data_IF_457249247874
#
_entry.id   IF_457249247874
#
_cell.length_a   1.000
_cell.length_b   1.000
_cell.length_c   1.000
_cell.angle_alpha   90.00
_cell.angle_beta   90.00
_cell.angle_gamma   90.00
#
_symmetry.space_group_name_H-M   'P 1'
#
loop_
_entity.id
_entity.type
_entity.pdbx_description
1 polymer ?
#
# COMPACT_ATOMS: atom_id res chain seq x y z
N UNK A 1 9.12 2.90 10.32
CA UNK A 1 10.12 2.71 8.80
C UNK A 1 10.28 3.51 7.77
N UNK A 2 11.12 4.03 7.54
CA UNK A 2 11.77 5.08 6.32
C UNK A 2 10.82 5.38 5.10
N UNK A 3 10.12 4.57 4.63
CA UNK A 3 8.63 4.47 3.86
C UNK A 3 7.85 5.38 4.37
N UNK A 4 7.16 5.14 5.27
CA UNK A 4 6.29 5.76 6.06
C UNK A 4 6.40 6.74 6.46
N UNK A 5 7.44 7.54 7.10
CA UNK A 5 7.83 8.77 7.07
C UNK A 5 8.31 9.58 5.85
N UNK A 6 8.82 8.84 5.11
CA UNK A 6 8.90 9.70 3.25
C UNK A 6 7.44 10.08 3.11
N UNK A 7 6.62 9.04 3.20
CA UNK A 7 4.89 9.24 2.97
C UNK A 7 4.58 10.70 3.46
N UNK A 8 5.03 11.37 4.69
CA UNK A 8 4.32 12.19 5.17
C UNK A 8 5.31 14.03 4.90
N UNK A 9 5.85 13.74 4.36
CA UNK A 9 6.67 14.82 3.20
C UNK A 9 6.08 14.84 2.08
N UNK A 10 6.04 16.94 1.75
CA UNK A 10 4.97 16.98 0.45
C UNK A 10 5.93 17.12 -0.76
N UNK A 11 6.91 17.37 -0.93
CA UNK A 11 7.49 16.87 -2.13
C UNK A 11 7.47 16.10 -3.68
N UNK A 12 7.63 16.75 -4.49
CA UNK A 12 7.20 15.59 -5.54
C UNK A 12 8.75 14.96 -5.62
N UNK A 13 9.71 15.20 -5.04
CA UNK A 13 10.65 14.08 -4.78
C UNK A 13 10.51 12.68 -4.28
N UNK A 14 9.79 13.38 -2.30
CA UNK A 14 9.61 12.16 -1.96
C UNK A 14 8.51 11.33 -2.14
N UNK A 15 7.45 12.17 -2.84
CA UNK A 15 6.54 11.20 -3.19
C UNK A 15 6.44 10.04 -4.32
N UNK A 16 7.99 10.29 -5.14
CA UNK A 16 8.77 9.31 -6.28
C UNK A 16 9.46 8.09 -5.54
N UNK A 17 10.33 8.56 -4.51
CA UNK A 17 11.05 7.95 -3.54
C UNK A 17 9.99 6.95 -2.59
N UNK A 18 9.03 7.33 -2.06
CA UNK A 18 7.99 6.30 -1.92
C UNK A 18 7.31 5.41 -2.77
N UNK A 19 6.76 6.00 -4.28
CA UNK A 19 7.08 5.14 -4.86
C UNK A 19 7.83 4.09 -5.58
N UNK A 20 9.09 4.27 -5.48
CA UNK A 20 10.49 3.58 -5.66
C UNK A 20 10.13 2.38 -4.68
N UNK A 21 10.46 3.15 -3.22
CA UNK A 21 10.12 2.21 -1.74
C UNK A 21 9.16 0.78 -1.76
N UNK A 22 8.24 1.92 -2.25
CA UNK A 22 7.22 -0.17 -2.04
C UNK A 22 6.91 -0.45 -3.54
N UNK A 23 8.19 0.23 -4.80
CA UNK A 23 7.93 -0.70 -6.15
C UNK A 23 8.09 -1.96 -5.69
N UNK A 24 9.35 -2.69 -4.74
CA UNK A 24 10.04 -3.79 -4.35
C UNK A 24 9.25 -4.85 -3.90
N UNK A 25 8.07 -4.27 -2.99
CA UNK A 25 6.73 -5.30 -2.64
C UNK A 25 5.60 -4.82 -3.12
N UNK A 26 5.53 -4.53 -4.44
CA UNK A 26 4.16 -4.76 -5.27
C UNK A 26 2.98 -3.80 -4.65
N UNK A 27 3.35 -3.07 -3.11
CA UNK A 27 2.39 -2.71 -2.28
C UNK A 27 1.96 -1.39 -2.61
N UNK A 28 2.05 -0.77 -3.97
CA UNK A 28 2.17 1.02 -4.26
C UNK A 28 0.87 1.41 -3.80
N UNK A 29 -0.15 0.50 -4.05
CA UNK A 29 -2.10 1.06 -3.58
C UNK A 29 -1.61 1.92 -1.57
N UNK A 30 -0.87 1.45 -1.09
CA UNK A 30 -0.68 1.79 0.22
C UNK A 30 -0.33 2.98 0.66
N UNK A 31 0.52 3.60 -0.45
CA UNK A 31 0.58 5.44 -0.18
C UNK A 31 -0.41 6.13 -0.81
N UNK A 32 -1.92 5.73 -1.32
CA UNK A 32 -2.95 6.11 -2.00
C UNK A 32 -3.67 5.86 -0.45
N UNK A 33 -4.06 5.17 -0.11
CA UNK A 33 -4.73 4.37 0.93
C UNK A 33 -4.55 5.16 1.96
N UNK A 34 -3.23 5.05 2.72
CA UNK A 34 -2.64 5.23 3.64
C UNK A 34 -2.89 6.73 3.97
N UNK A 35 -2.67 7.69 2.78
CA UNK A 35 -2.55 8.82 2.74
C UNK A 35 -3.87 9.89 2.93
N UNK A 36 -4.57 9.31 2.45
CA UNK A 36 -6.32 9.49 1.82
C UNK A 36 -7.10 8.71 2.16
N UNK A 37 -6.79 7.87 3.26
CA UNK A 37 -7.75 6.52 3.41
C UNK A 37 -7.69 6.17 5.10
N UNK A 38 -6.46 5.81 5.24
CA UNK A 38 -6.33 5.34 6.83
C UNK A 38 -6.41 6.90 7.89
N UNK A 39 -4.99 7.16 7.49
CA UNK A 39 -5.33 8.54 8.34
C UNK A 39 -6.35 9.27 8.82
N UNK A 40 -7.33 9.15 7.80
CA UNK A 40 -8.76 9.54 7.88
C UNK A 40 -9.59 8.79 8.62
N UNK A 41 -9.47 7.47 8.47
CA UNK A 41 -10.43 6.52 9.43
C UNK A 41 -9.80 5.58 10.37
N UNK A 42 -8.34 6.37 10.69
CA UNK A 42 -7.69 5.56 11.75
C UNK A 42 -9.02 5.19 13.23
N UNK A 43 -8.29 4.04 13.49
CA UNK A 43 -9.49 3.54 14.81
C UNK A 43 -10.87 3.44 14.68
N UNK A 44 -11.58 3.49 13.52
CA UNK A 44 -12.97 3.31 13.16
C UNK A 44 -13.28 2.16 12.30
N UNK A 45 -14.53 1.85 12.46
CA UNK A 45 -15.08 0.50 11.66
C UNK A 45 -14.40 0.85 10.39
N UNK A 46 -14.70 1.82 9.64
CA UNK A 46 -13.80 2.04 8.35
C UNK A 46 -12.72 1.87 7.94
N UNK A 47 -11.68 1.99 8.42
CA UNK A 47 -10.33 1.65 8.25
C UNK A 47 -9.88 0.30 8.31
N UNK A 48 -9.23 -0.10 7.58
CA UNK A 48 -9.08 -1.80 7.17
C UNK A 48 -8.07 -1.78 8.09
N UNK A 49 -6.97 -1.04 8.30
CA UNK A 49 -5.55 -0.84 8.94
C UNK A 49 -5.87 -0.70 10.16
N UNK A 50 -6.93 -0.54 10.96
CA UNK A 50 -7.21 -0.60 12.67
C UNK A 50 -7.21 -2.02 12.98
N UNK A 51 -6.56 -2.02 13.95
CA UNK A 51 -6.72 -3.40 14.27
C UNK A 51 -7.81 -3.77 15.60
N UNK A 52 -8.62 -4.61 15.47
CA UNK A 52 -9.99 -4.44 16.50
C UNK A 52 -9.11 -5.31 17.96
N UNK A 53 -9.95 -5.14 18.89
CA UNK A 53 -9.51 -5.63 20.57
C UNK A 53 -10.06 -6.94 20.35
N UNK A 54 -8.87 -7.50 20.46
CA UNK A 54 -8.87 -9.25 20.25
C UNK A 54 -9.16 -9.80 19.14
N UNK A 55 -8.57 -9.66 18.11
CA UNK A 55 -8.38 -9.79 16.48
C UNK A 55 -7.48 -9.63 16.46
N UNK A 56 -6.82 -11.31 16.29
CA UNK A 56 -5.63 -11.90 15.72
C UNK A 56 -4.71 -11.00 14.36
N UNK A 57 -3.60 -11.65 14.91
CA UNK A 57 -2.88 -11.01 13.35
C UNK A 57 -3.10 -11.49 12.16
N UNK A 58 -3.55 -13.12 12.11
CA UNK A 58 -3.68 -13.77 11.24
C UNK A 58 -4.99 -13.32 10.45
N UNK A 59 -6.25 -12.62 11.16
CA UNK A 59 -7.37 -12.13 10.71
C UNK A 59 -7.13 -10.91 10.01
N UNK A 60 -6.76 -10.39 11.09
CA UNK A 60 -6.52 -8.67 10.47
C UNK A 60 -5.87 -8.71 9.59
N UNK A 61 -4.27 -9.42 8.80
CA UNK A 61 -3.51 -9.09 7.66
C UNK A 61 -4.50 -9.47 6.77
N UNK A 62 -5.39 -10.55 6.23
CA UNK A 62 -5.93 -10.46 4.89
C UNK A 62 -6.83 -9.17 4.66
N UNK A 63 -7.45 -9.04 6.16
CA UNK A 63 -8.41 -8.00 6.06
C UNK A 63 -8.17 -6.09 5.87
N UNK A 64 -6.54 -6.39 6.36
CA UNK A 64 -5.95 -4.89 6.06
C UNK A 64 -5.76 -5.00 4.75
N UNK A 65 -4.70 -6.05 4.24
CA UNK A 65 -4.10 -5.62 2.49
C UNK A 65 -5.16 -5.54 1.93
N UNK A 66 -6.34 -6.52 1.80
CA UNK A 66 -7.60 -6.38 0.49
C UNK A 66 -8.52 -5.60 0.91
N UNK A 67 -8.71 -4.91 2.18
CA UNK A 67 -9.38 -3.62 2.53
C UNK A 67 -9.01 -2.59 2.00
N UNK A 68 -7.28 -2.37 2.39
CA UNK A 68 -6.98 -1.88 1.83
C UNK A 68 -6.57 -1.31 0.58
N UNK A 69 -6.46 -2.25 -0.35
CA UNK A 69 -5.81 -2.40 -1.90
C UNK A 69 -7.49 -1.63 -2.10
N UNK A 70 -8.94 -2.13 -2.00
CA UNK A 70 -10.12 -1.81 -2.25
C UNK A 70 -9.76 -0.24 -2.23
N UNK A 71 -9.62 0.17 -0.81
CA UNK A 71 -9.49 1.54 -0.13
C UNK A 71 -8.89 2.48 -1.57
N UNK A 72 -7.77 2.44 -1.01
CA UNK A 72 -7.18 2.78 -2.15
C UNK A 72 -7.24 2.89 -3.76
N UNK A 73 -7.76 1.84 -4.28
CA UNK A 73 -8.40 1.99 -5.91
C UNK A 73 -9.14 3.00 -6.08
N UNK A 74 -10.14 2.80 -4.84
CA UNK A 74 -11.63 3.42 -4.96
C UNK A 74 -11.18 5.37 -4.88
N UNK A 75 -10.40 5.69 -3.54
CA UNK A 75 -9.82 6.80 -3.81
C UNK A 75 -9.05 7.43 -4.99
N UNK A 76 -8.73 6.87 -5.49
CA UNK A 76 -7.88 7.23 -6.66
C UNK A 76 -8.44 7.20 -7.88
N UNK A 77 -9.57 6.17 -8.15
CA UNK A 77 -10.26 6.34 -9.29
C UNK A 77 -11.41 7.43 -8.96
N UNK A 78 -11.87 7.61 -7.59
CA UNK A 78 -12.50 8.94 -7.61
C UNK A 78 -12.28 10.30 -7.90
N UNK A 79 -10.46 10.09 -7.33
CA UNK A 79 -10.11 11.37 -7.89
C UNK A 79 -10.17 11.89 -9.66
N UNK A 80 -9.60 10.39 -10.18
CA UNK A 80 -9.23 10.55 -11.81
C UNK A 80 -10.83 10.86 -12.26
N UNK A 81 -11.90 10.28 -11.88
CA UNK A 81 -13.67 9.96 -12.29
C UNK A 81 -13.52 12.09 -12.24
N UNK A 82 -13.62 12.96 -11.04
CA UNK A 82 -13.27 14.19 -10.74
C UNK A 82 -12.29 14.94 -12.42
N UNK A 83 -11.52 14.34 -12.58
CA UNK A 83 -10.39 14.86 -13.37
C UNK A 83 -10.77 14.49 -14.85
N UNK A 84 -11.92 14.01 -15.10
CA UNK A 84 -12.36 13.76 -16.65
C UNK A 84 -11.61 12.30 -17.00
N UNK A 85 -11.00 11.47 -16.37
CA UNK A 85 -9.96 10.80 -16.62
C UNK A 85 -10.72 9.10 -16.40
N UNK A 86 -10.11 8.36 -17.04
CA UNK A 86 -10.59 6.77 -16.65
C UNK A 86 -9.17 6.30 -15.35
N UNK A 87 -10.22 5.45 -14.31
CA UNK A 87 -9.14 5.03 -13.79
C UNK A 87 -8.02 3.76 -13.77
N UNK A 88 -8.29 3.38 -15.17
CA UNK A 88 -7.24 2.79 -15.57
C UNK A 88 -6.49 3.52 -16.47
N UNK A 89 -5.68 4.28 -16.48
CA UNK A 89 -4.91 5.33 -17.20
C UNK A 89 -3.39 5.56 -16.37
N UNK A 90 -2.97 5.96 -17.10
CA UNK A 90 -1.35 6.74 -16.86
C UNK A 90 -1.49 7.62 -15.79
N UNK A 91 -2.17 8.34 -15.78
CA UNK A 91 -2.65 9.50 -15.14
C UNK A 91 -3.07 8.52 -13.11
N UNK A 92 -3.20 7.95 -13.29
CA UNK A 92 -3.09 6.40 -11.93
C UNK A 92 -2.22 6.43 -11.08
N UNK A 93 -1.99 6.62 -9.89
CA UNK A 93 -0.65 6.71 -9.21
C UNK A 93 -0.56 5.16 -8.84
N UNK A 94 -1.76 4.58 -8.54
CA UNK A 94 -1.53 3.07 -8.14
C UNK A 94 -1.38 2.01 -9.31
N UNK A 95 -1.60 2.80 -10.40
CA UNK A 95 -1.31 1.78 -12.06
C UNK A 95 0.14 2.77 -12.15
N UNK A 96 0.92 3.74 -12.08
CA UNK A 96 2.00 3.91 -12.01
C UNK A 96 3.44 3.37 -11.30
N UNK A 97 2.51 2.59 -9.77
CA UNK A 97 3.66 2.40 -8.78
C UNK A 97 3.14 0.88 -9.84
N UNK A 98 2.65 0.41 -9.93
CA UNK A 98 2.98 -0.92 -10.19
C UNK A 98 3.29 -1.59 -11.53
N UNK A 99 3.37 -0.73 -12.24
CA UNK A 99 3.88 -0.37 -13.82
C UNK A 99 5.85 -0.30 -13.25
N UNK A 100 5.89 0.73 -12.07
CA UNK A 100 7.48 0.14 -12.02
C UNK A 100 7.53 -0.83 -11.11
N UNK A 101 6.61 -1.34 -9.92
CA UNK A 101 7.21 -2.85 -9.52
C UNK A 101 7.30 -3.90 -10.65
N UNK A 102 6.62 -4.00 -11.52
CA UNK A 102 6.58 -4.26 -12.76
C UNK A 102 7.91 -4.89 -13.88
N UNK A 103 8.34 -3.36 -14.20
CA UNK A 103 9.10 -3.32 -14.96
C UNK A 103 10.43 -3.41 -13.92
N UNK A 104 10.56 -3.39 -12.55
CA UNK A 104 11.95 -3.70 -11.53
C UNK A 104 11.96 -4.71 -11.66
N UNK A 105 10.47 -5.98 -11.85
CA UNK A 105 11.05 -7.43 -11.41
C UNK A 105 10.76 -8.03 -12.57
N UNK A 106 10.47 -7.49 -13.71
CA UNK A 106 10.61 -7.42 -15.23
C UNK A 106 12.43 -7.82 -15.60
N UNK A 107 13.07 -6.64 -15.37
CA UNK A 107 14.67 -6.76 -15.07
C UNK A 107 15.12 -7.43 -14.26
N UNK A 108 15.03 -7.92 -13.12
CA UNK A 108 15.80 -8.75 -12.33
C UNK A 108 15.33 -10.12 -12.98
N UNK A 109 14.45 -10.22 -13.48
CA UNK A 109 14.13 -11.70 -13.90
C UNK A 109 14.84 -12.28 -15.46
N UNK A 110 15.25 -10.79 -16.36
CA UNK A 110 15.75 -10.92 -17.55
C UNK A 110 17.09 -10.86 -17.22
N UNK A 111 17.99 -10.24 -15.66
CA UNK A 111 19.37 -10.51 -15.46
C UNK A 111 19.39 -11.70 -14.65
N UNK A 112 18.66 -12.30 -14.18
CA UNK A 112 19.18 -13.27 -13.32
C UNK A 112 18.49 -14.64 -13.36
N UNK A 113 17.25 -14.23 -14.53
CA UNK A 113 16.88 -15.54 -14.82
C UNK A 113 15.32 -16.18 -14.19
N UNK A 114 14.50 -16.55 -14.55
CA UNK A 114 13.16 -16.90 -13.29
C UNK A 114 13.50 -17.47 -12.20
N UNK A 115 14.57 -18.51 -12.02
CA UNK A 115 14.97 -18.93 -10.81
C UNK A 115 14.50 -17.93 -9.73
N UNK A 116 14.55 -16.71 -10.06
CA UNK A 116 14.90 -15.84 -8.80
C UNK A 116 13.58 -15.26 -8.28
N UNK A 117 11.83 -15.52 -9.21
CA UNK A 117 11.16 -15.43 -8.42
C UNK A 117 10.76 -15.56 -7.80
N UNK A 118 10.79 -17.15 -7.08
CA UNK A 118 9.88 -17.16 -5.47
C UNK A 118 10.49 -16.50 -4.53
N UNK A 119 12.36 -16.05 -4.73
CA UNK A 119 12.92 -15.34 -3.83
C UNK A 119 12.29 -13.46 -3.92
N UNK A 120 11.68 -13.27 -4.86
CA UNK A 120 11.25 -11.64 -5.40
C UNK A 120 9.74 -11.76 -4.48
N UNK A 121 8.77 -12.91 -4.58
CA UNK A 121 7.58 -13.33 -4.00
C UNK A 121 7.78 -13.29 -2.48
N UNK A 122 9.14 -14.06 -1.86
CA UNK A 122 8.96 -14.18 -0.61
C UNK A 122 9.21 -12.87 0.05
N UNK A 123 10.22 -12.03 -0.62
CA UNK A 123 10.84 -10.51 -0.37
C UNK A 123 9.20 -9.94 -0.33
N UNK A 124 8.28 -9.92 -1.20
CA UNK A 124 7.02 -9.12 -1.17
C UNK A 124 6.52 -9.76 -0.18
N UNK A 125 6.09 -10.38 0.14
CA UNK A 125 5.13 -11.22 0.89
C UNK A 125 5.96 -10.30 2.94
N UNK A 126 6.88 -10.80 2.99
CA UNK A 126 7.76 -10.29 4.00
C UNK A 126 7.55 -8.91 4.18
N UNK A 127 7.92 -7.76 3.10
CA UNK A 127 7.62 -6.60 2.87
C UNK A 127 6.07 -6.48 3.65
N UNK A 128 5.16 -6.74 2.60
CA UNK A 128 3.60 -6.74 3.45
C UNK A 128 3.65 -6.95 4.77
N UNK A 129 3.99 -7.80 4.94
CA UNK A 129 3.40 -8.42 6.25
C UNK A 129 4.63 -7.48 7.74
N UNK A 130 5.93 -7.26 7.31
CA UNK A 130 6.25 -6.29 8.54
C UNK A 130 5.47 -4.97 8.22
N UNK A 131 4.63 -4.29 7.16
CA UNK A 131 4.06 -3.27 6.98
C UNK A 131 2.56 -2.98 7.85
N UNK A 132 2.49 -4.07 7.62
CA UNK A 132 0.74 -4.61 8.27
C UNK A 132 0.89 -5.06 9.71
N UNK A 133 2.33 -5.74 9.80
CA UNK A 133 2.66 -5.94 11.45
C UNK A 133 2.53 -4.65 12.61
N UNK A 134 3.38 -3.64 11.73
CA UNK A 134 3.21 -2.04 12.51
C UNK A 134 2.11 -1.44 12.44
N UNK A 135 1.03 -1.53 11.36
CA UNK A 135 -0.10 -0.99 11.13
C UNK A 135 -1.06 -2.04 12.56
N UNK A 136 -0.86 -2.94 12.84
CA UNK A 136 -1.42 -4.12 13.67
C UNK A 136 -0.96 -3.76 15.25
N UNK A 137 0.01 -2.97 15.33
CA UNK A 137 0.41 -3.05 16.67
C UNK A 137 0.38 -1.40 16.95
N UNK A 138 0.27 -0.61 15.97
CA UNK A 138 0.39 0.90 16.84
C UNK A 138 -1.34 1.35 16.73
N UNK A 139 -2.21 0.73 16.06
CA UNK A 139 -3.55 0.79 16.39
C UNK A 139 -4.49 -0.36 17.35
N UNK A 140 -3.60 -1.49 18.00
CA UNK A 140 -4.65 -2.70 18.33
C UNK A 140 -5.31 -1.87 19.22
N UNK A 141 -6.55 -2.44 18.90
CA UNK A 141 -7.52 -2.08 20.18
C UNK A 141 -8.07 -0.60 20.01
N UNK A 142 -7.72 0.50 19.07
CA UNK A 142 -7.68 1.92 19.53
C UNK A 142 -9.03 2.21 18.73
N UNK A 143 -10.39 2.66 19.94
CA UNK A 143 -11.51 2.94 18.53
C UNK A 143 -11.39 4.55 19.00
N UNK A 144 -12.15 4.79 17.89
CA UNK A 144 -12.68 6.62 17.49
C UNK A 144 -13.87 6.20 17.03
N UNK A 145 -15.08 6.90 18.29
CA UNK A 145 -16.48 7.33 17.79
C UNK A 145 -16.33 8.35 16.72
N UNK A 146 -16.98 8.30 15.72
CA UNK A 146 -17.21 8.94 15.08
C UNK A 146 -18.76 9.39 14.17
#
# INVERSE_FOLDING_TARGET
NTAHELGHKSSRLERRLAKIVLAQSFYGHFYIEHNYGHHVNVATPRDPASARFGESFWIFLPRSVFGGLKSGWRIESARLRRQGSPALSPRNNIVQAWSLSAALFGTLITLFGWQILPWLLLQTLAGITFLEAANYLEHYGLLRVR
#
